data_IF_534061319991
#
_entry.id   IF_534061319991
#
_cell.length_a   1.000
_cell.length_b   1.000
_cell.length_c   1.000
_cell.angle_alpha   90.00
_cell.angle_beta   90.00
_cell.angle_gamma   90.00
#
_symmetry.space_group_name_H-M   'P 1'
#
loop_
_entity.id
_entity.type
_entity.pdbx_description
1 polymer ?
#
# COMPACT_ATOMS: atom_id res chain seq x y z
N UNK A 1 -33.00 6.87 -12.70
CA UNK A 1 -33.38 6.79 -11.20
C UNK A 1 -33.50 5.00 -11.06
N UNK A 2 -32.83 4.86 -10.40
CA UNK A 2 -32.53 3.51 -9.48
C UNK A 2 -31.39 3.55 -9.07
N UNK A 3 -31.14 3.89 -8.02
CA UNK A 3 -29.88 3.32 -6.77
C UNK A 3 -30.16 2.15 -6.15
N UNK A 4 -29.27 1.13 -6.90
CA UNK A 4 -29.06 -0.24 -6.62
C UNK A 4 -28.11 0.06 -4.98
N UNK A 5 -28.11 0.16 -4.09
CA UNK A 5 -28.04 -0.09 -2.64
C UNK A 5 -27.89 -1.33 -2.26
N UNK A 6 -26.79 -1.93 -2.70
CA UNK A 6 -26.25 -3.21 -2.26
C UNK A 6 -26.18 -3.13 -0.48
N UNK A 7 -27.18 -3.73 0.06
CA UNK A 7 -27.05 -4.25 1.02
C UNK A 7 -26.25 -5.52 1.39
N UNK A 8 -25.02 -5.09 2.05
CA UNK A 8 -24.24 -5.77 2.65
C UNK A 8 -24.50 -6.41 3.93
N UNK A 9 -25.22 -7.55 3.67
CA UNK A 9 -25.79 -8.65 4.86
C UNK A 9 -24.58 -8.89 5.28
N UNK A 10 -24.17 -7.92 6.65
CA UNK A 10 -23.23 -8.65 7.63
C UNK A 10 -23.84 -9.79 8.60
N UNK A 11 -23.73 -11.30 8.16
CA UNK A 11 -24.49 -12.13 9.19
C UNK A 11 -23.55 -11.94 10.21
N UNK A 12 -23.24 -11.31 11.40
CA UNK A 12 -22.70 -11.54 12.27
C UNK A 12 -22.93 -12.08 13.77
N UNK A 13 -22.61 -13.59 13.64
CA UNK A 13 -23.41 -14.54 14.80
C UNK A 13 -22.54 -13.95 15.94
N UNK A 14 -23.64 -14.31 17.24
CA UNK A 14 -23.89 -13.80 18.49
C UNK A 14 -21.96 -14.08 19.24
N UNK A 15 -20.98 -15.20 18.45
CA UNK A 15 -19.65 -15.27 19.28
C UNK A 15 -18.65 -14.48 18.54
N UNK A 16 -18.86 -13.68 17.84
CA UNK A 16 -18.00 -12.45 17.31
C UNK A 16 -16.74 -13.05 15.94
N UNK A 17 -17.19 -14.50 15.24
CA UNK A 17 -16.23 -15.45 14.85
C UNK A 17 -16.83 -14.06 13.14
N UNK A 18 -15.63 -13.89 12.09
CA UNK A 18 -15.99 -13.00 11.44
C UNK A 18 -16.82 -15.13 10.08
N UNK A 19 -17.89 -14.41 9.97
CA UNK A 19 -18.13 -15.69 9.29
C UNK A 19 -18.29 -15.50 8.01
N UNK A 20 -18.36 -16.70 6.76
CA UNK A 20 -17.65 -16.52 5.90
C UNK A 20 -18.77 -15.88 5.08
N UNK A 21 -18.78 -14.54 4.11
CA UNK A 21 -19.81 -14.18 3.50
C UNK A 21 -20.38 -14.88 2.00
N UNK A 22 -19.50 -16.05 1.90
CA UNK A 22 -20.17 -16.97 0.62
C UNK A 22 -21.61 -17.82 1.26
N UNK A 23 -22.64 -17.85 -0.25
CA UNK A 23 -23.80 -18.84 0.11
C UNK A 23 -23.62 -20.24 1.02
N UNK A 24 -24.03 -20.47 1.88
CA UNK A 24 -23.66 -21.68 2.68
C UNK A 24 -23.47 -22.92 2.03
N UNK A 25 -24.26 -23.07 0.64
CA UNK A 25 -23.89 -24.04 0.08
C UNK A 25 -22.76 -24.39 -0.80
N UNK A 26 -22.09 -23.03 -0.73
CA UNK A 26 -20.97 -23.03 -1.99
C UNK A 26 -19.83 -23.53 -1.41
N UNK A 27 -19.62 -23.89 -0.16
CA UNK A 27 -18.52 -24.67 0.33
C UNK A 27 -18.65 -26.06 0.27
N UNK A 28 -19.69 -26.71 0.67
CA UNK A 28 -20.16 -27.65 0.55
C UNK A 28 -19.89 -28.20 -0.68
N UNK A 29 -20.65 -27.66 -1.68
CA UNK A 29 -20.41 -27.92 -3.33
C UNK A 29 -19.11 -28.03 -3.43
N UNK A 30 -17.95 -27.29 -2.74
CA UNK A 30 -16.50 -27.09 -3.50
C UNK A 30 -15.94 -28.36 -2.74
N UNK A 31 -16.61 -29.01 -1.84
CA UNK A 31 -15.88 -30.10 -1.40
C UNK A 31 -16.23 -31.16 -1.98
N UNK A 32 -17.48 -31.30 -2.38
CA UNK A 32 -17.86 -33.01 -2.61
C UNK A 32 -17.19 -32.57 -4.14
N UNK A 33 -16.81 -31.34 -4.77
CA UNK A 33 -16.41 -31.89 -6.25
C UNK A 33 -15.37 -31.62 -6.59
N UNK A 34 -14.20 -31.20 -4.96
CA UNK A 34 -12.83 -30.97 -5.40
C UNK A 34 -12.17 -32.35 -5.83
N UNK A 35 -11.91 -33.49 -5.25
CA UNK A 35 -11.28 -34.44 -5.91
C UNK A 35 -11.49 -34.56 -7.57
N UNK A 36 -12.36 -34.76 -8.09
CA UNK A 36 -13.18 -34.53 -9.49
C UNK A 36 -12.48 -33.86 -9.69
N UNK A 37 -12.10 -32.34 -9.49
CA UNK A 37 -12.07 -31.13 -10.16
C UNK A 37 -10.81 -30.32 -9.97
N UNK A 38 -10.25 -31.01 -8.83
CA UNK A 38 -8.64 -30.31 -8.56
C UNK A 38 -7.40 -29.96 -9.08
N UNK A 39 -7.80 -30.77 -10.58
CA UNK A 39 -6.90 -30.40 -11.84
C UNK A 39 -7.24 -29.31 -12.39
N UNK A 40 -8.61 -29.08 -12.67
CA UNK A 40 -9.33 -28.47 -13.40
C UNK A 40 -9.05 -26.91 -13.04
N UNK A 41 -7.36 -26.06 -14.20
CA UNK A 41 -7.13 -24.73 -13.42
C UNK A 41 -8.25 -23.87 -13.06
N UNK A 42 -9.33 -23.73 -13.88
CA UNK A 42 -10.11 -22.93 -14.46
C UNK A 42 -11.05 -22.62 -13.43
N UNK A 43 -11.42 -24.10 -12.97
CA UNK A 43 -12.18 -24.38 -11.87
C UNK A 43 -11.89 -23.48 -10.21
N UNK A 44 -10.55 -24.07 -10.08
CA UNK A 44 -9.54 -24.33 -8.40
C UNK A 44 -9.17 -22.35 -8.70
N UNK A 45 -9.15 -21.99 -10.29
CA UNK A 45 -8.59 -20.63 -9.71
C UNK A 45 -9.73 -19.36 -9.45
N UNK A 46 -11.03 -20.45 -9.93
CA UNK A 46 -12.54 -19.68 -9.70
C UNK A 46 -12.84 -19.43 -8.31
N UNK A 47 -12.52 -20.92 -7.75
CA UNK A 47 -12.98 -21.00 -6.08
C UNK A 47 -12.41 -20.19 -5.79
N UNK A 48 -11.00 -20.24 -5.86
CA UNK A 48 -9.94 -19.60 -4.55
C UNK A 48 -10.27 -18.36 -4.39
N UNK A 49 -10.41 -17.64 -6.03
CA UNK A 49 -11.17 -16.26 -6.20
C UNK A 49 -12.33 -15.84 -5.40
N UNK A 50 -13.26 -16.39 -5.65
CA UNK A 50 -14.59 -16.22 -4.89
C UNK A 50 -14.26 -16.69 -3.52
N UNK A 51 -13.50 -17.53 -2.53
CA UNK A 51 -13.57 -17.64 -1.21
C UNK A 51 -12.70 -16.42 -1.08
N UNK A 52 -11.60 -15.99 -1.75
CA UNK A 52 -10.95 -15.00 -1.35
C UNK A 52 -11.21 -13.59 -1.28
N UNK A 53 -12.55 -13.65 -2.15
CA UNK A 53 -12.98 -12.02 -2.52
C UNK A 53 -14.60 -11.86 -1.47
N UNK A 54 -14.81 -12.88 -0.91
CA UNK A 54 -15.92 -12.90 0.17
C UNK A 54 -14.97 -13.62 1.37
N UNK A 55 -13.58 -13.11 1.84
CA UNK A 55 -13.62 -12.91 2.88
C UNK A 55 -13.06 -14.61 3.68
N UNK A 56 -13.24 -15.42 3.15
CA UNK A 56 -13.72 -16.92 3.58
C UNK A 56 -11.90 -17.45 3.75
N UNK A 57 -11.13 -16.99 4.08
CA UNK A 57 -9.71 -17.92 3.96
C UNK A 57 -9.00 -18.40 4.76
N UNK A 58 -9.94 -18.16 6.07
CA UNK A 58 -9.86 -19.26 7.50
C UNK A 58 -10.39 -20.73 7.14
N UNK A 59 -11.32 -21.21 6.15
CA UNK A 59 -11.93 -21.98 5.49
C UNK A 59 -10.91 -23.63 5.32
N UNK A 60 -10.87 -24.63 5.72
CA UNK A 60 -9.76 -25.57 5.64
C UNK A 60 -10.04 -25.90 3.96
N UNK A 61 -12.11 -25.89 2.80
CA UNK A 61 -11.58 -25.72 1.55
C UNK A 61 -10.75 -24.46 1.12
N UNK A 62 -10.95 -23.56 1.04
CA UNK A 62 -9.82 -22.51 1.11
C UNK A 62 -8.55 -22.73 0.81
N UNK A 63 -7.50 -23.66 1.54
CA UNK A 63 -6.15 -23.66 2.13
C UNK A 63 -6.30 -24.73 0.92
N UNK A 64 -6.87 -25.44 0.77
CA UNK A 64 -6.97 -27.06 -0.43
C UNK A 64 -7.04 -26.47 -1.49
N UNK A 65 -7.89 -25.63 -2.10
CA UNK A 65 -8.38 -25.29 -3.28
C UNK A 65 -6.73 -24.51 -3.74
N UNK A 66 -6.43 -23.53 -2.87
CA UNK A 66 -5.08 -22.43 -2.74
C UNK A 66 -3.92 -23.11 -3.13
N UNK A 67 -3.35 -24.38 -2.22
CA UNK A 67 -2.64 -25.53 -2.63
C UNK A 67 -3.02 -25.48 -4.08
N UNK A 68 -3.50 -26.68 -4.57
CA UNK A 68 -4.12 -26.91 -5.39
C UNK A 68 -3.71 -25.74 -7.13
N UNK A 69 -4.31 -24.55 -6.54
CA UNK A 69 -4.15 -23.70 -7.33
C UNK A 69 -2.46 -23.22 -7.35
N UNK A 70 -1.51 -23.16 -6.69
CA UNK A 70 0.06 -23.05 -6.88
C UNK A 70 0.25 -24.38 -7.42
N UNK A 71 0.06 -25.65 -7.51
CA UNK A 71 0.46 -26.72 -7.84
C UNK A 71 0.13 -26.64 -9.26
N UNK A 72 -0.84 -26.04 -10.01
CA UNK A 72 -1.19 -25.70 -10.88
C UNK A 72 -0.69 -25.08 -11.83
N UNK A 73 -1.21 -24.12 -11.27
CA UNK A 73 -0.21 -22.34 -12.25
C UNK A 73 0.08 -21.58 -11.07
N UNK A 74 1.29 -21.41 -10.96
CA UNK A 74 1.92 -20.24 -10.47
C UNK A 74 1.32 -18.62 -10.84
N UNK A 75 0.85 -18.04 -10.28
CA UNK A 75 0.57 -16.73 -10.78
C UNK A 75 0.41 -15.95 -9.72
N UNK A 76 0.16 -14.05 -10.87
CA UNK A 76 0.62 -13.12 -9.71
C UNK A 76 -0.55 -13.20 -8.80
N UNK A 77 -1.30 -13.28 -9.06
CA UNK A 77 -2.83 -13.33 -8.43
C UNK A 77 -2.70 -15.00 -7.15
N UNK A 78 -2.07 -15.92 -7.24
CA UNK A 78 -1.71 -16.66 -6.76
C UNK A 78 -0.92 -16.11 -5.15
N UNK A 79 0.14 -15.67 -5.58
CA UNK A 79 1.29 -14.98 -4.60
C UNK A 79 0.22 -14.18 -4.21
N UNK A 80 -0.33 -13.20 -4.52
CA UNK A 80 -0.94 -12.03 -3.72
C UNK A 80 -1.97 -12.58 -2.72
N UNK A 81 -2.77 -13.60 -2.56
CA UNK A 81 -3.19 -14.58 -1.90
C UNK A 81 -2.32 -15.05 -0.87
N UNK A 82 -1.41 -15.37 -1.12
CA UNK A 82 -0.50 -16.67 -0.18
C UNK A 82 0.16 -15.18 0.73
N UNK A 83 0.65 -14.45 -0.27
CA UNK A 83 1.30 -12.75 0.76
C UNK A 83 0.01 -12.54 1.55
N UNK A 84 -0.92 -12.45 1.22
CA UNK A 84 -1.71 -11.98 2.33
C UNK A 84 -2.07 -13.00 3.42
N UNK A 85 -2.79 -14.19 3.06
CA UNK A 85 -2.57 -15.45 4.26
C UNK A 85 -1.44 -15.03 5.49
N UNK A 86 -0.29 -14.82 4.91
CA UNK A 86 1.39 -14.89 5.41
C UNK A 86 1.13 -13.57 6.32
N UNK A 87 0.61 -12.93 5.73
CA UNK A 87 0.53 -11.47 6.93
C UNK A 87 -0.28 -11.20 7.93
N UNK A 88 -2.22 -12.29 7.26
CA UNK A 88 -2.30 -12.60 8.52
C UNK A 88 -2.43 -13.23 9.33
N UNK A 89 -1.61 -14.37 9.49
CA UNK A 89 -1.00 -15.18 10.52
C UNK A 89 0.41 -14.80 11.03
N UNK A 90 0.84 -13.41 10.51
CA UNK A 90 1.85 -12.71 11.31
C UNK A 90 3.37 -13.04 10.81
N UNK A 91 3.35 -14.20 9.39
CA UNK A 91 4.56 -14.36 8.88
C UNK A 91 4.88 -12.98 8.09
N UNK A 92 5.20 -12.14 8.32
CA UNK A 92 6.05 -10.68 7.59
C UNK A 92 6.42 -11.61 6.64
N UNK A 93 7.80 -12.10 7.21
CA UNK A 93 9.04 -12.30 5.96
C UNK A 93 8.35 -13.24 4.41
N UNK A 94 7.34 -14.33 4.85
CA UNK A 94 7.00 -14.56 3.85
C UNK A 94 6.29 -14.17 3.34
N UNK A 95 4.62 -13.19 3.76
CA UNK A 95 4.13 -12.43 2.88
C UNK A 95 4.98 -11.68 2.16
N UNK A 96 6.39 -10.72 2.33
CA UNK A 96 6.64 -10.11 1.43
C UNK A 96 7.67 -11.12 0.23
N UNK A 97 8.26 -12.14 0.16
CA UNK A 97 8.43 -13.05 -0.54
C UNK A 97 7.41 -13.43 -1.29
N UNK A 98 6.27 -14.00 -0.89
CA UNK A 98 5.16 -13.87 -2.09
C UNK A 98 4.70 -12.55 -2.78
N UNK A 99 4.46 -11.11 -2.17
CA UNK A 99 4.42 -10.27 -2.74
C UNK A 99 5.18 -9.87 -3.81
N UNK A 100 6.33 -9.85 -3.52
CA UNK A 100 7.91 -9.71 -4.27
C UNK A 100 7.63 -10.96 -6.17
N UNK A 101 7.13 -11.95 -5.71
CA UNK A 101 6.62 -13.08 -6.79
C UNK A 101 5.42 -12.18 -7.19
N UNK A 102 4.32 -11.80 -6.17
CA UNK A 102 3.20 -11.37 -6.99
C UNK A 102 3.71 -10.31 -8.46
N UNK A 103 4.34 -9.35 -7.74
CA UNK A 103 5.29 -8.42 -8.68
C UNK A 103 5.49 -8.74 -9.72
N UNK A 104 6.84 -9.67 -9.81
CA UNK A 104 7.66 -10.26 -10.89
C UNK A 104 6.46 -10.67 -11.88
N UNK A 105 5.44 -11.82 -11.78
CA UNK A 105 4.16 -12.33 -12.30
C UNK A 105 3.40 -11.31 -12.97
N UNK A 106 3.18 -10.09 -12.42
CA UNK A 106 2.11 -9.14 -12.60
C UNK A 106 2.35 -8.22 -13.75
N UNK A 107 1.47 -8.18 -14.27
CA UNK A 107 1.91 -7.31 -16.54
C UNK A 107 0.89 -6.09 -16.16
N UNK A 108 -0.19 -6.06 -15.25
CA UNK A 108 -0.55 -4.87 -15.12
C UNK A 108 -0.10 -3.63 -14.17
N UNK A 109 0.16 -2.66 -14.74
CA UNK A 109 0.61 -1.62 -14.03
C UNK A 109 -0.11 -1.19 -12.88
N UNK A 110 -1.14 -0.98 -12.46
CA UNK A 110 -2.12 -0.39 -11.32
C UNK A 110 -1.75 -1.64 -10.77
N UNK A 111 -2.13 -3.14 -10.86
CA UNK A 111 -2.35 -4.21 -9.92
C UNK A 111 -1.03 -4.06 -9.49
N UNK A 112 0.42 -4.14 -9.91
CA UNK A 112 1.35 -4.15 -9.13
C UNK A 112 2.38 -2.85 -8.19
N UNK A 113 1.55 -1.76 -8.95
CA UNK A 113 1.33 -0.22 -8.03
C UNK A 113 1.26 -0.64 -7.10
N UNK A 114 -0.26 -1.38 -6.71
CA UNK A 114 -1.00 -1.46 -5.19
C UNK A 114 -0.14 -2.72 -4.02
N UNK A 115 0.20 -3.67 -5.31
CA UNK A 115 1.27 -4.43 -4.59
C UNK A 115 2.49 -4.10 -3.73
N UNK A 116 2.97 -3.38 -4.71
CA UNK A 116 4.24 -2.78 -4.20
C UNK A 116 4.02 -1.48 -3.01
N UNK A 117 2.94 -0.88 -2.98
CA UNK A 117 2.27 0.04 -2.18
C UNK A 117 2.30 -1.06 -1.06
N UNK A 118 1.30 -1.92 -1.27
CA UNK A 118 1.23 -2.82 -0.04
C UNK A 118 2.44 -3.50 0.72
N UNK A 119 3.19 -4.06 -0.02
CA UNK A 119 5.26 -4.00 0.49
C UNK A 119 5.23 -3.09 1.34
N UNK A 120 5.47 -1.68 0.80
CA UNK A 120 5.38 -0.50 1.27
C UNK A 120 5.30 -0.20 2.95
N UNK A 121 3.84 -0.52 2.92
CA UNK A 121 3.19 -0.22 4.42
C UNK A 121 3.22 -1.47 5.22
N UNK A 122 4.08 -2.80 4.58
CA UNK A 122 4.83 -3.76 6.19
C UNK A 122 5.91 -3.16 6.42
N UNK A 123 6.93 -3.11 5.21
CA UNK A 123 8.38 -2.70 5.95
C UNK A 123 8.51 -1.63 6.38
N UNK A 124 7.46 -0.56 6.10
CA UNK A 124 7.84 0.67 6.86
C UNK A 124 8.14 0.57 8.31
N UNK A 125 7.49 -0.15 9.04
CA UNK A 125 7.52 -0.54 10.13
C UNK A 125 9.34 -0.59 11.03
N UNK A 126 9.97 -1.71 10.14
CA UNK A 126 11.24 -2.07 10.50
C UNK A 126 12.47 -1.25 9.45
N UNK A 127 11.98 -0.31 8.18
CA UNK A 127 12.95 0.64 7.10
C UNK A 127 12.44 1.32 6.44
N UNK A 128 12.79 2.28 6.96
CA UNK A 128 12.42 3.75 6.17
C UNK A 128 12.72 3.22 4.54
N UNK A 129 14.19 3.09 4.25
CA UNK A 129 14.81 3.04 3.27
C UNK A 129 14.21 2.25 2.03
N UNK A 130 13.23 0.23 2.92
CA UNK A 130 13.19 0.06 2.33
C UNK A 130 12.02 0.43 1.58
N UNK A 131 10.61 0.94 2.19
CA UNK A 131 9.48 1.18 2.65
C UNK A 131 9.51 2.51 1.10
N UNK A 132 10.75 3.58 1.05
CA UNK A 132 10.91 4.72 -0.12
C UNK A 132 10.73 3.67 -1.14
N UNK A 133 11.99 2.76 -1.60
CA UNK A 133 12.16 1.92 -2.41
C UNK A 133 10.69 1.41 -3.10
N UNK A 134 10.25 0.88 -2.55
CA UNK A 134 8.86 0.06 -2.83
C UNK A 134 7.88 1.47 -3.05
N UNK A 135 7.56 2.34 -2.30
CA UNK A 135 6.92 3.64 -3.00
C UNK A 135 7.26 3.79 -4.16
N UNK A 136 8.51 4.17 -4.37
CA UNK A 136 9.08 4.87 -5.64
C UNK A 136 8.85 3.50 -7.07
N UNK A 137 9.24 2.27 -6.47
CA UNK A 137 8.87 1.47 -7.64
C UNK A 137 7.36 1.57 -7.77
N UNK A 138 6.58 1.54 -6.79
CA UNK A 138 4.90 1.70 -6.82
C UNK A 138 4.59 3.00 -7.97
N UNK A 139 5.42 4.21 -7.46
CA UNK A 139 4.68 5.24 -8.76
C UNK A 139 5.43 5.56 -9.83
N UNK A 140 6.59 4.51 -9.89
CA UNK A 140 6.89 4.30 -11.45
C UNK A 140 5.85 3.39 -12.09
N UNK A 141 5.50 2.53 -11.77
CA UNK A 141 4.60 1.46 -12.13
C UNK A 141 2.95 2.25 -12.41
N UNK A 142 2.99 3.13 -11.19
CA UNK A 142 2.15 3.69 -11.55
C UNK A 142 2.13 5.47 -10.93
N UNK A 143 2.37 6.66 -11.60
CA UNK A 143 2.42 7.86 -11.43
C UNK A 143 1.01 8.37 -11.03
N UNK A 144 -0.50 7.69 -11.10
CA UNK A 144 -1.63 8.20 -10.48
C UNK A 144 -1.49 7.58 -8.98
N UNK A 145 -1.23 6.93 -8.62
CA UNK A 145 -0.83 6.14 -7.24
C UNK A 145 -0.81 7.14 -6.19
N UNK A 146 -1.66 8.47 -5.93
CA UNK A 146 -1.84 8.73 -4.93
C UNK A 146 -1.26 8.67 -3.75
N UNK A 147 -1.89 7.31 -3.10
CA UNK A 147 -1.48 7.14 -1.95
C UNK A 147 -0.30 6.64 -1.59
N UNK A 148 0.83 6.65 -2.37
CA UNK A 148 1.95 5.74 -2.71
C UNK A 148 2.76 7.33 -2.07
N UNK A 149 2.51 8.50 -2.83
CA UNK A 149 2.92 9.66 -2.56
C UNK A 149 2.44 10.37 -1.11
N UNK A 150 0.87 10.06 -0.57
CA UNK A 150 0.83 10.15 0.80
C UNK A 150 1.88 9.49 1.86
N UNK A 151 2.15 8.12 1.81
CA UNK A 151 2.25 7.69 2.51
C UNK A 151 3.96 7.79 2.30
N UNK A 152 4.94 8.27 1.36
CA UNK A 152 5.92 9.14 0.81
C UNK A 152 6.68 10.42 1.47
N UNK A 153 5.24 10.80 1.71
CA UNK A 153 5.15 12.13 2.15
C UNK A 153 5.43 12.38 3.50
N UNK A 154 4.57 11.01 4.47
CA UNK A 154 4.85 10.79 5.84
C UNK A 154 5.85 10.27 6.16
N UNK A 155 6.77 9.61 5.17
CA UNK A 155 8.00 9.21 5.46
C UNK A 155 9.33 10.12 5.46
N UNK A 156 9.11 10.79 4.96
CA UNK A 156 10.03 11.94 5.09
C UNK A 156 9.77 13.34 5.99
N UNK A 157 8.43 13.34 6.81
CA UNK A 157 8.24 13.60 7.65
C UNK A 157 8.66 13.46 9.26
N UNK A 158 8.63 11.94 9.47
CA UNK A 158 8.48 11.06 10.06
C UNK A 158 10.02 11.59 9.93
N UNK A 159 10.87 11.63 9.54
CA UNK A 159 12.58 11.63 9.57
C UNK A 159 13.28 12.92 9.36
N UNK A 160 12.43 13.73 9.58
CA UNK A 160 12.92 15.63 9.79
C UNK A 160 13.80 15.23 10.87
N UNK A 161 13.82 14.62 11.86
CA UNK A 161 15.09 15.24 12.68
C UNK A 161 16.15 14.13 12.12
N UNK A 162 16.01 12.76 11.50
CA UNK A 162 17.48 12.19 11.41
C UNK A 162 17.73 12.98 9.95
N UNK A 163 17.58 13.90 8.96
CA UNK A 163 18.15 14.31 8.34
C UNK A 163 18.29 16.03 7.74
N UNK A 164 19.98 16.49 7.49
CA UNK A 164 19.78 17.95 8.12
C UNK A 164 20.93 18.20 8.70
N UNK A 165 21.82 18.90 8.81
CA UNK A 165 22.73 19.40 9.16
C UNK A 165 22.27 20.18 10.48
N UNK A 166 21.80 20.79 9.82
CA UNK A 166 21.07 22.08 11.32
C UNK A 166 19.79 21.92 11.70
N UNK A 167 19.18 23.02 12.61
CA UNK A 167 17.89 22.40 12.72
C UNK A 167 17.24 23.19 11.66
N UNK A 168 17.82 24.15 10.92
CA UNK A 168 16.82 24.75 9.72
C UNK A 168 16.86 23.91 9.05
N UNK A 169 17.81 22.89 8.72
CA UNK A 169 17.82 22.12 7.54
C UNK A 169 16.37 20.70 7.81
N UNK A 170 17.03 20.57 9.06
CA UNK A 170 15.99 19.47 9.93
C UNK A 170 14.00 19.42 9.29
N UNK A 171 13.86 20.86 9.68
CA UNK A 171 12.69 21.69 9.49
C UNK A 171 12.19 21.76 8.08
N UNK A 172 13.48 21.72 7.05
CA UNK A 172 13.23 22.09 5.25
C UNK A 172 12.87 20.58 4.74
N UNK A 173 12.88 19.33 5.68
CA UNK A 173 12.85 18.51 5.18
C UNK A 173 11.26 18.67 5.30
N UNK A 174 10.30 19.04 5.92
CA UNK A 174 8.75 19.27 6.00
C UNK A 174 8.32 19.87 4.28
N UNK A 175 9.61 20.68 4.09
CA UNK A 175 8.84 21.07 2.66
C UNK A 175 8.91 20.36 1.58
N UNK A 176 9.87 18.91 1.56
CA UNK A 176 10.10 18.03 0.73
C UNK A 176 8.93 17.40 1.16
N UNK A 177 8.42 17.34 1.99
CA UNK A 177 7.35 16.22 2.36
C UNK A 177 5.85 17.00 2.05
N UNK A 178 6.18 18.34 2.04
CA UNK A 178 4.81 19.17 1.42
C UNK A 178 4.43 19.16 -0.01
N UNK A 179 5.73 19.55 -0.55
CA UNK A 179 5.89 19.11 -2.11
C UNK A 179 5.05 17.76 -2.43
N UNK A 180 5.79 16.61 -1.96
CA UNK A 180 5.63 15.26 -1.97
C UNK A 180 3.94 15.00 -1.94
N UNK A 181 3.19 15.57 -1.02
CA UNK A 181 1.74 15.16 -0.27
C UNK A 181 0.95 16.21 -1.67
N UNK A 182 1.36 17.42 -1.94
CA UNK A 182 0.99 17.96 -2.66
C UNK A 182 1.05 17.45 -3.97
N UNK A 183 1.46 16.47 -4.69
CA UNK A 183 1.67 15.71 -5.72
C UNK A 183 0.58 15.02 -5.48
N UNK A 184 -0.03 13.90 -4.64
CA UNK A 184 -0.41 13.19 -4.49
C UNK A 184 -2.14 13.53 -4.82
N UNK A 185 -2.61 14.97 -4.14
CA UNK A 185 -3.72 15.38 -4.83
C UNK A 185 -4.01 15.68 -6.36
N UNK A 186 -2.83 16.44 -6.50
CA UNK A 186 -2.78 16.85 -8.33
C UNK A 186 -2.96 15.35 -8.96
N UNK A 187 -2.48 14.18 -8.89
CA UNK A 187 -2.58 12.63 -9.43
C UNK A 187 -3.74 11.86 -9.23
N UNK A 188 -4.48 12.06 -8.08
CA UNK A 188 -5.96 11.46 -7.59
C UNK A 188 -6.63 12.66 -6.79
N UNK A 189 -7.61 12.81 -7.35
CA UNK A 189 -8.01 13.97 -6.96
C UNK A 189 -9.19 13.54 -6.10
N UNK A 190 -9.34 12.27 -5.77
CA UNK A 190 -10.29 11.39 -4.79
C UNK A 190 -9.29 11.71 -3.20
N UNK A 191 -8.08 12.39 -3.38
CA UNK A 191 -7.23 12.46 -2.31
C UNK A 191 -6.73 14.05 -1.90
N UNK A 192 -7.52 14.76 -2.85
CA UNK A 192 -7.52 16.19 -2.75
C UNK A 192 -7.09 16.50 -0.87
N UNK A 193 -8.46 16.62 -0.60
CA UNK A 193 -8.60 16.52 0.73
C UNK A 193 -7.85 16.49 1.96
N UNK A 194 -7.34 15.11 1.71
CA UNK A 194 -5.81 14.53 2.34
C UNK A 194 -5.25 14.84 2.46
N UNK A 195 -4.89 15.44 1.08
CA UNK A 195 -3.34 15.92 0.53
C UNK A 195 -2.87 17.44 1.14
N UNK A 196 -4.03 18.37 0.71
CA UNK A 196 -4.05 19.55 1.16
C UNK A 196 -4.04 19.84 2.89
N UNK A 197 -4.79 18.26 3.86
CA UNK A 197 -4.12 18.56 5.44
C UNK A 197 -3.00 18.54 5.56
N UNK A 198 -2.42 17.26 4.79
CA UNK A 198 -1.11 16.92 5.21
C UNK A 198 -0.27 18.11 4.36
N UNK A 199 -0.19 18.79 3.51
CA UNK A 199 0.33 19.84 2.72
C UNK A 199 0.94 21.19 3.93
N UNK A 200 -0.44 21.61 4.53
CA UNK A 200 -0.60 22.58 5.24
C UNK A 200 0.04 22.01 6.79
N UNK A 201 -0.16 21.41 7.12
CA UNK A 201 0.40 20.16 8.33
C UNK A 201 1.71 20.41 8.47
N UNK A 202 2.50 20.04 7.38
CA UNK A 202 3.85 20.12 7.22
C UNK A 202 5.07 21.79 6.49
N UNK A 203 3.67 22.06 6.13
CA UNK A 203 4.28 23.95 5.83
C UNK A 203 4.40 24.79 7.73
N UNK A 204 3.23 24.11 8.79
CA UNK A 204 3.54 24.21 9.64
C UNK A 204 4.55 24.55 10.41
N UNK A 205 5.25 23.23 10.01
CA UNK A 205 6.48 22.79 10.87
C UNK A 205 8.06 23.21 10.25
N UNK A 206 7.96 23.38 9.18
CA UNK A 206 8.48 24.02 8.20
C UNK A 206 9.24 25.28 8.78
N UNK A 207 10.66 25.82 8.39
CA UNK A 207 11.02 27.60 8.26
C UNK A 207 10.15 28.31 8.19
N UNK A 208 9.92 29.24 9.32
CA UNK A 208 8.79 30.30 9.24
C UNK A 208 9.86 31.35 7.86
N UNK A 209 8.73 32.43 7.45
CA UNK A 209 9.61 33.50 7.02
C UNK A 209 10.65 34.34 7.07
N UNK A 210 10.74 34.54 9.15
CA UNK A 210 11.97 34.91 9.75
C UNK A 210 12.86 33.98 9.83
N UNK A 211 12.68 32.26 9.84
CA UNK A 211 13.60 31.86 9.85
C UNK A 211 14.55 31.57 8.90
N UNK A 212 13.90 32.18 7.88
CA UNK A 212 14.57 32.22 6.59
C UNK A 212 15.40 33.28 6.07
N UNK A 213 14.90 34.30 6.75
CA UNK A 213 15.32 35.68 6.62
C UNK A 213 16.32 35.69 7.77
N UNK A 214 16.41 35.30 8.89
CA UNK A 214 17.75 34.78 10.15
C UNK A 214 18.67 33.94 8.88
N UNK A 215 18.18 33.03 8.48
CA UNK A 215 19.56 32.21 7.99
C UNK A 215 20.28 32.42 6.38
N UNK A 216 19.85 33.83 6.27
CA UNK A 216 20.29 34.32 5.01
C UNK A 216 20.03 33.75 3.67
N UNK A 217 19.41 32.55 3.55
CA UNK A 217 19.45 31.75 2.58
C UNK A 217 18.57 31.37 1.58
N UNK A 218 17.37 32.42 1.91
CA UNK A 218 16.42 32.27 0.81
C UNK A 218 17.05 32.21 -1.11
N UNK A 219 16.30 31.51 -1.09
CA UNK A 219 16.74 30.75 -2.71
C UNK A 219 17.69 29.29 -2.98
N UNK A 220 18.27 29.05 -1.70
CA UNK A 220 19.43 28.08 -1.91
C UNK A 220 18.42 26.66 -1.84
N UNK A 221 19.42 25.86 -2.67
CA UNK A 221 18.99 24.62 -2.50
C UNK A 221 19.51 23.61 -1.37
N UNK A 222 18.75 23.07 -0.33
CA UNK A 222 19.41 21.93 0.25
C UNK A 222 19.18 20.54 -0.25
N UNK A 223 20.48 19.92 -0.38
CA UNK A 223 20.59 18.55 -0.24
C UNK A 223 20.44 17.71 0.84
N UNK A 224 19.67 17.11 0.83
CA UNK A 224 19.19 15.80 1.94
C UNK A 224 20.56 14.63 1.53
N UNK A 225 21.41 14.55 2.28
CA UNK A 225 22.27 13.38 2.33
C UNK A 225 22.30 12.02 2.83
N UNK A 226 21.08 12.05 3.27
CA UNK A 226 20.07 11.04 4.17
C UNK A 226 19.56 9.83 3.24
N UNK A 227 18.80 8.78 4.20
CA UNK A 227 18.55 8.33 3.27
C UNK A 227 17.45 8.26 2.56
N UNK A 228 16.64 9.40 2.65
CA UNK A 228 15.88 10.11 1.88
C UNK A 228 16.43 10.51 0.53
N UNK A 229 17.49 10.93 0.56
CA UNK A 229 17.58 11.94 -0.72
C UNK A 229 16.82 12.90 -1.27
N UNK A 230 17.53 13.88 -2.19
CA UNK A 230 16.09 14.65 -3.10
C UNK A 230 17.01 16.03 -2.36
N UNK A 231 16.24 16.93 -2.52
CA UNK A 231 16.69 18.33 -2.38
C UNK A 231 15.18 19.47 -2.61
N UNK A 232 15.60 20.41 -1.49
CA UNK A 232 14.24 21.21 -1.72
C UNK A 232 15.21 23.10 -1.31
N UNK A 233 14.41 23.76 -2.39
CA UNK A 233 14.44 25.06 -2.39
C UNK A 233 13.98 25.85 -1.46
N UNK A 234 14.81 26.81 -0.83
CA UNK A 234 14.06 27.92 0.12
C UNK A 234 13.37 28.33 -0.64
N UNK A 235 11.92 28.85 -0.23
CA UNK A 235 11.23 29.82 -0.40
C UNK A 235 11.90 31.04 -0.51
N UNK A 236 11.63 32.11 -1.29
CA UNK A 236 11.94 32.97 -1.52
C UNK A 236 11.01 34.80 -0.62
N UNK A 237 11.76 35.06 -0.19
CA UNK A 237 11.30 36.51 1.23
C UNK A 237 10.16 37.53 0.51
N UNK A 238 9.83 36.90 -1.19
CA UNK A 238 9.15 38.18 -1.63
C UNK A 238 7.48 38.61 -0.80
#
# INVERSE_FOLDING_TARGET
FFSSRRRHTRCADVTGVQTCALPIYLIPLYEKSYEERKTDVKWVKSAVGRMFGKECTDDPMFRKLFEAQLALEPSADAYLYGGTLKQKAGDTNGAIADFNKSVELETDNLKKSNILYKIATIVRKNSKVQARNYLNKAIAANPANGRAYILLAALYADSANECGETQFDKRAVYWLAAKTAARAGRVDPSLQSAASKAVASYEAKAPSKTDIFNSGRAGETINFSCWMGGSVTIPNLN
#
